data_IF_933864352996
#
_entry.id   IF_933864352996
#
_cell.length_a   1.000
_cell.length_b   1.000
_cell.length_c   1.000
_cell.angle_alpha   90.00
_cell.angle_beta   90.00
_cell.angle_gamma   90.00
#
_symmetry.space_group_name_H-M   'P 1'
#
loop_
_entity.id
_entity.type
_entity.pdbx_description
1 polymer ?
#
# COMPACT_ATOMS: atom_id res chain seq x y z
N UNK A 1 9.04 -17.01 38.23
CA UNK A 1 8.08 -15.75 37.94
C UNK A 1 8.87 -14.99 36.96
N UNK A 2 8.01 -14.44 36.55
CA UNK A 2 8.55 -13.49 35.10
C UNK A 2 7.48 -12.50 35.36
N UNK A 3 7.51 -11.54 35.09
CA UNK A 3 7.31 -9.62 34.93
C UNK A 3 6.92 -9.47 33.93
N UNK A 4 5.52 -9.14 33.60
CA UNK A 4 5.21 -8.29 32.32
C UNK A 4 5.11 -6.84 32.01
N UNK A 5 5.89 -5.90 31.87
CA UNK A 5 6.26 -4.83 31.35
C UNK A 5 5.34 -4.13 30.45
N UNK A 6 4.10 -3.30 30.96
CA UNK A 6 3.12 -3.16 29.77
C UNK A 6 3.64 -1.42 29.99
N UNK A 7 4.09 -1.14 28.85
CA UNK A 7 4.54 0.15 28.10
C UNK A 7 3.55 0.73 27.42
N UNK A 8 2.70 0.39 27.08
CA UNK A 8 1.71 0.84 26.15
C UNK A 8 0.12 0.89 26.48
N UNK A 9 0.07 0.21 28.03
CA UNK A 9 -0.93 0.20 28.55
C UNK A 9 -2.19 -1.05 28.00
N UNK A 10 -1.63 -1.71 27.20
CA UNK A 10 -2.55 -2.62 26.55
C UNK A 10 -3.42 -3.17 27.22
N UNK A 11 -2.82 -3.68 28.64
CA UNK A 11 -3.60 -4.80 29.51
C UNK A 11 -4.92 -3.77 30.20
N UNK A 12 -4.23 -2.40 30.39
CA UNK A 12 -5.94 -1.93 30.94
C UNK A 12 -6.72 -1.42 29.72
N UNK A 13 -6.17 -1.24 28.77
CA UNK A 13 -7.07 -1.07 27.39
C UNK A 13 -8.04 -2.15 27.09
N UNK A 14 -7.81 -3.46 26.82
CA UNK A 14 -8.07 -4.80 26.72
C UNK A 14 -8.75 -5.39 27.91
N UNK A 15 -8.39 -4.93 29.16
CA UNK A 15 -9.02 -4.92 30.17
C UNK A 15 -10.59 -4.10 30.29
N UNK A 16 -10.10 -2.95 29.64
CA UNK A 16 -12.03 -2.19 29.80
C UNK A 16 -12.78 -2.51 28.16
N UNK A 17 -11.93 -3.19 27.13
CA UNK A 17 -12.62 -3.55 26.12
C UNK A 17 -12.57 -4.55 25.92
N UNK A 18 -13.11 -6.02 26.46
CA UNK A 18 -12.77 -7.03 26.43
C UNK A 18 -13.44 -7.51 25.07
N UNK A 19 -13.87 -7.09 24.15
CA UNK A 19 -14.59 -7.22 23.04
C UNK A 19 -13.77 -6.60 21.87
N UNK A 20 -12.61 -6.49 22.26
CA UNK A 20 -11.88 -5.49 21.28
C UNK A 20 -12.01 -4.86 20.45
N UNK A 21 -11.20 -3.55 19.87
CA UNK A 21 -11.33 -3.31 18.71
C UNK A 21 -11.58 -3.92 17.49
N UNK A 22 -12.80 -4.50 16.92
CA UNK A 22 -12.56 -4.70 15.55
C UNK A 22 -11.58 -4.11 14.71
N UNK A 23 -10.27 -4.29 14.95
CA UNK A 23 -9.23 -3.97 14.15
C UNK A 23 -9.84 -4.40 12.81
N UNK A 24 -10.41 -3.23 11.47
CA UNK A 24 -10.37 -3.46 10.74
C UNK A 24 -8.91 -3.31 10.08
N UNK A 25 -8.88 -4.55 10.24
CA UNK A 25 -7.34 -5.38 8.76
C UNK A 25 -7.41 -4.49 8.28
N UNK A 26 -6.28 -3.50 8.27
CA UNK A 26 -5.77 -2.49 7.13
C UNK A 26 -5.18 -3.33 6.07
N UNK A 27 -6.03 -3.45 5.36
CA UNK A 27 -5.49 -3.99 3.80
C UNK A 27 -4.33 -3.32 3.67
N UNK A 28 -3.09 -4.32 3.69
CA UNK A 28 -1.58 -3.87 2.98
C UNK A 28 -1.57 -2.61 1.57
N UNK A 29 -0.63 -1.76 1.90
CA UNK A 29 -1.00 -1.25 0.68
C UNK A 29 -0.42 -2.41 -0.98
N UNK A 30 0.41 -3.23 -1.09
CA UNK A 30 0.83 -4.43 -2.21
C UNK A 30 -0.54 -4.99 -2.21
N UNK A 31 -1.32 -5.81 -1.25
CA UNK A 31 -2.95 -6.18 -1.31
C UNK A 31 -3.77 -5.19 -2.32
N UNK A 32 -3.38 -3.64 -2.07
CA UNK A 32 -4.31 -2.75 -2.52
C UNK A 32 -3.85 -2.95 -4.02
N UNK A 33 -2.62 -2.58 -4.31
CA UNK A 33 -1.83 -2.21 -5.44
C UNK A 33 -2.50 -3.37 -6.23
N UNK A 34 -1.94 -4.82 -5.87
CA UNK A 34 -2.47 -6.00 -6.70
C UNK A 34 -4.29 -5.75 -7.17
N UNK A 35 -4.80 -5.59 -6.20
CA UNK A 35 -6.57 -5.38 -6.85
C UNK A 35 -6.82 -4.20 -7.18
N UNK A 36 -6.00 -3.38 -7.28
CA UNK A 36 -6.46 -1.65 -7.94
C UNK A 36 -5.80 -2.61 -9.84
N UNK A 37 -4.10 -2.91 -9.70
CA UNK A 37 -3.98 -3.24 -11.13
C UNK A 37 -4.95 -4.94 -11.53
N UNK A 38 -5.43 -5.57 -10.71
CA UNK A 38 -6.53 -6.18 -11.16
C UNK A 38 -8.09 -5.86 -11.90
N UNK A 39 -8.32 -4.53 -10.86
CA UNK A 39 -9.23 -4.36 -11.58
C UNK A 39 -9.46 -2.76 -12.90
N UNK A 40 -7.94 -2.64 -13.24
CA UNK A 40 -7.72 -1.48 -13.84
C UNK A 40 -7.70 -3.02 -15.60
N UNK A 41 -7.20 -4.11 -15.68
CA UNK A 41 -7.39 -5.14 -16.29
C UNK A 41 -8.80 -5.36 -16.47
N UNK A 42 -9.65 -5.58 -15.55
CA UNK A 42 -11.01 -5.71 -16.20
C UNK A 42 -11.47 -4.97 -16.45
N UNK A 43 -11.73 -3.33 -16.17
CA UNK A 43 -12.08 -2.38 -16.66
C UNK A 43 -11.55 -2.19 -18.02
N UNK A 44 -10.14 -2.61 -18.58
CA UNK A 44 -10.05 -2.32 -19.62
C UNK A 44 -10.45 -3.42 -20.90
N UNK A 45 -10.74 -4.47 -20.05
CA UNK A 45 -11.20 -5.65 -21.15
C UNK A 45 -13.13 -5.29 -21.43
N UNK A 46 -13.51 -4.89 -20.83
CA UNK A 46 -15.01 -4.38 -20.86
C UNK A 46 -15.15 -2.68 -21.84
N UNK A 47 -14.30 -2.12 -22.26
CA UNK A 47 -13.95 -0.87 -22.95
C UNK A 47 -14.37 -1.33 -24.28
N UNK A 48 -15.53 -0.49 -24.59
CA UNK A 48 -15.98 -0.87 -26.18
C UNK A 48 -14.39 -0.55 -27.18
N UNK A 49 -14.25 -1.38 -27.62
CA UNK A 49 -13.54 -0.78 -29.19
C UNK A 49 -12.08 -0.09 -28.80
N UNK A 50 -11.17 -0.56 -27.59
CA UNK A 50 -10.08 -0.18 -27.06
C UNK A 50 -8.81 -0.20 -28.18
N UNK A 51 -8.33 1.63 -27.96
CA UNK A 51 -7.26 1.63 -29.03
C UNK A 51 -6.34 0.68 -28.66
N UNK A 52 -5.09 0.57 -29.71
CA UNK A 52 -3.61 -0.44 -29.21
C UNK A 52 -3.31 0.08 -28.17
N UNK A 53 -3.33 1.45 -27.68
CA UNK A 53 -2.28 1.70 -26.47
C UNK A 53 -3.23 1.20 -25.36
N UNK A 54 -4.42 0.77 -25.45
CA UNK A 54 -5.04 0.75 -24.19
C UNK A 54 -4.66 -1.18 -24.05
N UNK A 55 -5.35 -1.74 -25.07
CA UNK A 55 -5.10 -3.11 -25.18
C UNK A 55 -3.40 -3.55 -24.55
N UNK A 56 -2.37 -2.42 -25.19
CA UNK A 56 -1.15 -3.11 -24.84
C UNK A 56 -0.67 -2.46 -23.00
N UNK A 57 -1.81 -1.62 -22.02
CA UNK A 57 -1.14 -1.08 -21.51
C UNK A 57 -1.88 -2.69 -20.76
N UNK A 58 -3.17 -3.00 -20.92
CA UNK A 58 -3.79 -4.13 -20.16
C UNK A 58 -2.91 -5.27 -20.44
N UNK A 59 -2.22 -5.57 -21.13
CA UNK A 59 -0.92 -6.88 -21.56
C UNK A 59 0.11 -6.48 -20.49
N UNK A 60 0.72 -5.39 -20.59
CA UNK A 60 1.36 -4.93 -19.66
C UNK A 60 1.16 -5.22 -18.35
N UNK A 61 -0.39 -4.52 -17.73
CA UNK A 61 -0.89 -4.72 -16.30
C UNK A 61 -1.00 -6.34 -15.95
N UNK A 62 -1.08 -7.07 -16.91
CA UNK A 62 -1.55 -8.10 -16.65
C UNK A 62 0.00 -9.46 -16.74
N UNK A 63 0.74 -9.00 -17.18
CA UNK A 63 2.02 -9.38 -16.97
C UNK A 63 3.11 -8.98 -15.78
N UNK A 64 2.19 -7.52 -15.16
CA UNK A 64 2.74 -7.86 -14.04
C UNK A 64 2.91 -8.75 -12.64
N UNK A 65 1.13 -8.63 -12.77
CA UNK A 65 0.30 -9.61 -12.11
C UNK A 65 0.53 -11.16 -12.25
N UNK A 66 0.93 -11.47 -13.20
CA UNK A 66 1.40 -12.84 -13.57
C UNK A 66 2.54 -12.87 -13.13
N UNK A 67 4.10 -12.09 -13.17
CA UNK A 67 5.38 -12.03 -12.33
C UNK A 67 4.88 -11.89 -11.41
N UNK A 68 3.87 -11.29 -9.82
CA UNK A 68 3.67 -11.32 -9.07
C UNK A 68 3.59 -12.69 -8.57
N UNK A 69 2.51 -13.40 -9.49
CA UNK A 69 1.87 -14.54 -8.58
C UNK A 69 3.27 -16.14 -9.04
N UNK A 70 4.07 -15.67 -10.10
CA UNK A 70 4.86 -16.59 -10.78
C UNK A 70 6.13 -16.63 -9.85
N UNK A 71 6.56 -15.38 -8.67
CA UNK A 71 7.54 -15.60 -7.84
C UNK A 71 7.02 -15.44 -6.29
N UNK A 72 5.45 -16.25 -6.36
CA UNK A 72 5.44 -16.27 -4.74
C UNK A 72 5.57 -17.52 -4.90
N UNK A 73 6.41 -18.06 -3.64
CA UNK A 73 6.86 -19.74 -3.35
C UNK A 73 5.73 -20.25 -2.93
N UNK A 74 5.45 -21.37 -3.71
CA UNK A 74 4.37 -22.06 -3.24
C UNK A 74 4.25 -23.27 -2.20
N UNK A 75 5.65 -23.47 -1.59
CA UNK A 75 5.90 -23.99 -0.72
C UNK A 75 5.56 -23.79 0.63
N UNK A 76 5.50 -22.10 0.74
CA UNK A 76 5.67 -21.68 1.97
C UNK A 76 4.03 -22.01 2.75
N UNK A 77 4.43 -22.16 3.70
CA UNK A 77 2.89 -22.98 4.21
C UNK A 77 1.83 -21.55 4.76
N UNK A 78 1.74 -20.29 4.27
CA UNK A 78 0.38 -19.34 3.66
C UNK A 78 0.09 -19.46 2.86
N UNK A 79 1.06 -20.04 1.52
CA UNK A 79 0.59 -20.25 0.40
C UNK A 79 -0.18 -21.67 -0.13
N UNK A 80 0.07 -22.36 0.51
CA UNK A 80 -0.28 -23.83 0.60
C UNK A 80 -2.03 -23.80 0.30
N UNK A 81 -3.02 -23.31 1.14
CA UNK A 81 -3.92 -23.71 1.28
C UNK A 81 -4.62 -22.68 -0.32
N UNK A 82 -4.05 -21.97 -0.95
CA UNK A 82 -4.14 -21.28 -2.25
C UNK A 82 -3.18 -21.77 -3.40
N UNK A 83 -2.43 -22.81 -3.38
CA UNK A 83 -1.51 -23.52 -4.58
C UNK A 83 -2.18 -23.62 -5.26
N UNK A 84 -3.91 -24.52 -5.61
CA UNK A 84 -4.33 -24.09 -7.19
C UNK A 84 -4.48 -23.17 -7.74
N UNK A 85 -4.90 -22.23 -6.93
CA UNK A 85 -4.77 -20.73 -8.08
C UNK A 85 -3.47 -20.00 -8.59
N UNK A 86 -2.63 -20.59 -7.30
CA UNK A 86 -1.31 -20.33 -8.09
C UNK A 86 -0.52 -20.98 -8.77
N UNK A 87 -0.84 -21.97 -9.00
CA UNK A 87 -0.62 -23.08 -10.14
C UNK A 87 -1.65 -22.65 -11.29
N UNK A 88 -2.87 -22.44 -11.45
CA UNK A 88 -3.51 -21.68 -12.29
C UNK A 88 -2.98 -20.41 -13.59
N UNK A 89 -3.03 -19.17 -12.46
CA UNK A 89 -2.63 -18.39 -12.41
C UNK A 89 -1.41 -17.73 -12.94
N UNK A 90 -0.37 -18.64 -12.68
CA UNK A 90 1.52 -19.17 -12.92
C UNK A 90 1.13 -19.46 -14.42
N UNK A 91 0.30 -19.43 -15.10
CA UNK A 91 0.10 -20.12 -16.30
C UNK A 91 -0.43 -18.17 -17.28
N UNK A 92 0.57 -17.60 -18.27
CA UNK A 92 0.08 -16.49 -18.99
C UNK A 92 -1.26 -16.46 -19.69
N UNK A 93 -1.43 -17.47 -20.07
CA UNK A 93 -2.53 -17.36 -20.94
C UNK A 93 -3.75 -17.08 -20.25
N UNK A 94 -3.92 -17.55 -18.53
CA UNK A 94 -4.95 -17.68 -17.51
C UNK A 94 -5.10 -15.77 -17.58
N UNK A 95 -4.27 -14.57 -18.04
CA UNK A 95 -4.74 -13.77 -18.48
C UNK A 95 -4.98 -12.94 -19.25
N UNK A 96 -5.02 -13.85 -20.42
CA UNK A 96 -5.76 -13.16 -21.37
C UNK A 96 -7.12 -12.74 -21.40
N UNK A 97 -8.00 -13.62 -20.88
CA UNK A 97 -8.83 -13.34 -20.55
C UNK A 97 -9.75 -14.17 -18.77
N UNK A 98 -9.97 -13.00 -18.69
CA UNK A 98 -10.45 -13.46 -17.08
C UNK A 98 -12.21 -13.61 -16.78
N UNK A 99 -12.37 -14.75 -17.03
CA UNK A 99 -13.89 -14.83 -16.53
C UNK A 99 -14.49 -13.97 -14.98
N UNK A 100 -15.84 -13.48 -14.43
CA UNK A 100 -15.73 -13.23 -13.39
C UNK A 100 -15.56 -14.09 -12.42
N UNK A 101 -15.45 -15.46 -12.54
CA UNK A 101 -15.48 -15.88 -11.46
C UNK A 101 -13.34 -16.14 -10.95
N UNK A 102 -12.89 -16.22 -12.18
CA UNK A 102 -11.29 -16.02 -12.54
C UNK A 102 -11.25 -14.65 -11.23
N UNK A 103 -12.04 -13.63 -11.82
CA UNK A 103 -11.34 -12.06 -11.03
C UNK A 103 -11.62 -12.29 -9.67
N UNK A 104 -12.51 -12.91 -8.82
CA UNK A 104 -12.94 -13.46 -7.73
C UNK A 104 -12.08 -14.57 -6.68
N UNK A 105 -11.66 -15.62 -7.37
CA UNK A 105 -10.70 -15.84 -7.28
C UNK A 105 -9.00 -15.63 -7.01
N UNK A 106 -8.66 -14.62 -8.33
CA UNK A 106 -7.25 -13.97 -8.07
C UNK A 106 -7.78 -12.90 -6.99
N UNK A 107 -8.50 -12.09 -6.75
CA UNK A 107 -9.15 -11.23 -5.62
C UNK A 107 -8.71 -11.57 -4.19
N UNK A 108 -9.20 -12.79 -4.17
CA UNK A 108 -9.60 -13.37 -3.29
C UNK A 108 -8.49 -14.33 -2.09
N UNK A 109 -8.07 -15.12 -3.48
CA UNK A 109 -6.76 -16.00 -2.91
C UNK A 109 -5.00 -15.78 -3.47
N UNK A 110 -5.02 -14.29 -4.49
CA UNK A 110 -3.56 -13.93 -4.44
C UNK A 110 -3.46 -12.95 -4.30
N UNK A 111 -4.12 -11.62 -3.95
CA UNK A 111 -4.18 -10.34 -3.60
C UNK A 111 -3.24 -10.59 -2.09
N UNK A 112 -3.56 -11.37 -1.49
CA UNK A 112 -2.81 -11.13 0.28
C UNK A 112 -1.46 -12.19 -0.05
N UNK A 113 -0.73 -12.37 -0.88
CA UNK A 113 -0.10 -13.56 -1.02
C UNK A 113 1.77 -13.04 -1.02
N UNK A 114 2.51 -13.72 0.09
CA UNK A 114 3.76 -12.50 0.17
C UNK A 114 4.28 -12.69 -1.22
N UNK A 115 4.63 -11.70 -2.10
CA UNK A 115 5.41 -11.68 -2.88
C UNK A 115 6.85 -11.04 -2.71
N UNK A 116 7.96 -11.15 -2.98
CA UNK A 116 9.20 -10.51 -3.30
C UNK A 116 8.97 -8.83 -3.02
N UNK A 117 9.67 -8.26 -2.45
CA UNK A 117 9.92 -6.70 -2.03
C UNK A 117 10.49 -6.09 -3.72
N UNK A 118 10.03 -5.06 -3.99
CA UNK A 118 10.03 -4.77 -5.46
C UNK A 118 10.39 -2.84 -5.05
N UNK A 119 10.67 -2.29 -4.17
CA UNK A 119 10.72 -1.26 -3.87
C UNK A 119 10.25 -1.17 -2.79
N UNK A 120 10.94 0.95 -1.95
CA UNK A 120 10.38 1.50 -0.71
C UNK A 120 8.89 1.54 -0.64
N UNK A 121 8.32 2.44 0.53
CA UNK A 121 7.24 2.45 0.42
C UNK A 121 6.52 3.83 0.18
N UNK A 122 7.42 4.46 -0.56
CA UNK A 122 6.98 5.54 -1.28
C UNK A 122 6.87 5.56 -2.65
N UNK A 123 7.49 4.84 -3.72
CA UNK A 123 7.10 3.99 -4.19
C UNK A 123 5.94 3.36 -4.41
N UNK A 124 5.81 2.13 -3.86
CA UNK A 124 4.63 1.60 -3.92
C UNK A 124 3.56 2.50 -3.18
N UNK A 125 3.31 3.77 -2.56
CA UNK A 125 2.82 4.77 -1.96
C UNK A 125 1.72 5.91 -3.37
N UNK A 126 3.49 5.79 -4.01
CA UNK A 126 3.48 6.52 -5.68
C UNK A 126 2.24 5.66 -6.50
N UNK A 127 2.71 4.41 -6.76
CA UNK A 127 2.22 3.72 -7.54
C UNK A 127 0.73 3.37 -7.18
N UNK A 128 0.04 3.22 -6.14
CA UNK A 128 -1.21 3.25 -5.75
C UNK A 128 -2.05 4.67 -6.09
N UNK A 129 -1.29 5.82 -5.84
CA UNK A 129 -1.98 7.05 -6.48
C UNK A 129 -2.39 6.94 -7.66
N UNK A 130 -1.59 6.62 -8.72
CA UNK A 130 -1.34 6.60 -9.87
C UNK A 130 -2.50 5.60 -10.52
N UNK A 131 -2.73 4.18 -9.60
CA UNK A 131 -3.63 3.31 -9.98
C UNK A 131 -4.70 3.42 -9.49
N UNK A 132 -5.23 4.71 -8.47
CA UNK A 132 -6.79 5.07 -8.02
C UNK A 132 -7.12 6.10 -9.28
N UNK A 133 -5.81 6.68 -9.45
CA UNK A 133 -6.23 8.10 -10.45
C UNK A 133 -6.15 7.64 -11.92
N UNK A 134 -6.08 6.42 -12.30
CA UNK A 134 -6.47 5.59 -13.38
C UNK A 134 -7.71 4.66 -13.59
N UNK A 135 -8.21 4.21 -12.76
CA UNK A 135 -9.47 3.45 -11.64
C UNK A 135 -10.30 4.51 -12.27
N UNK A 136 -10.16 5.76 -11.53
CA UNK A 136 -11.06 7.19 -10.98
C UNK A 136 -11.72 7.53 -12.74
N UNK A 137 -10.82 8.00 -13.49
CA UNK A 137 -10.80 8.47 -14.49
C UNK A 137 -11.70 7.47 -15.29
N UNK A 138 -11.46 6.05 -15.63
CA UNK A 138 -12.41 5.10 -15.96
C UNK A 138 -13.76 5.65 -15.19
N UNK A 139 -13.93 5.42 -13.88
CA UNK A 139 -15.19 5.23 -13.72
C UNK A 139 -15.36 6.61 -13.36
N UNK A 140 -14.91 7.54 -13.72
CA UNK A 140 -15.36 9.37 -13.78
C UNK A 140 -15.49 9.62 -12.13
N UNK A 141 -15.20 9.07 -11.52
CA UNK A 141 -14.86 9.21 -9.82
C UNK A 141 -14.66 10.98 -9.57
N UNK A 142 -15.43 11.29 -8.42
CA UNK A 142 -15.47 12.51 -7.50
C UNK A 142 -14.01 12.96 -7.00
N UNK A 143 -13.27 11.89 -6.61
CA UNK A 143 -11.93 11.92 -6.35
C UNK A 143 -10.64 12.27 -7.25
N UNK A 144 -10.90 12.29 -8.31
CA UNK A 144 -10.03 12.12 -9.73
C UNK A 144 -8.98 13.97 -9.30
N UNK A 145 -10.14 14.97 -9.14
CA UNK A 145 -9.44 16.11 -9.17
C UNK A 145 -8.17 16.16 -7.93
N UNK A 146 -8.75 15.47 -6.86
CA UNK A 146 -8.21 15.53 -5.63
C UNK A 146 -7.01 14.51 -5.70
N UNK A 147 -6.82 13.63 -6.17
CA UNK A 147 -5.46 12.84 -6.95
C UNK A 147 -4.56 13.47 -7.37
N UNK A 148 -4.86 13.85 -8.55
CA UNK A 148 -4.70 14.96 -9.58
C UNK A 148 -3.24 15.97 -8.74
N UNK A 149 -3.88 16.88 -7.82
CA UNK A 149 -3.52 17.33 -7.07
C UNK A 149 -2.48 16.86 -6.46
N UNK A 150 -2.20 16.10 -5.32
CA UNK A 150 -1.39 14.73 -5.44
C UNK A 150 -0.10 14.82 -6.35
N UNK A 151 -0.66 14.35 -7.24
CA UNK A 151 0.48 14.14 -8.32
C UNK A 151 1.17 15.45 -8.65
N UNK A 152 0.51 16.83 -9.01
CA UNK A 152 1.30 17.87 -8.75
C UNK A 152 1.75 18.34 -7.95
N UNK A 153 1.81 18.01 -6.64
CA UNK A 153 2.47 18.29 -5.42
C UNK A 153 3.72 17.25 -5.44
N UNK A 154 3.54 16.16 -5.59
CA UNK A 154 4.87 15.63 -5.57
C UNK A 154 5.76 15.71 -6.61
N UNK A 155 4.93 16.45 -7.56
CA UNK A 155 6.19 16.61 -8.82
C UNK A 155 6.06 18.42 -8.85
N UNK A 156 6.05 19.05 -7.96
CA UNK A 156 6.42 19.94 -7.18
C UNK A 156 7.57 19.84 -6.63
N UNK A 157 7.66 18.78 -5.36
CA UNK A 157 8.28 18.53 -4.50
C UNK A 157 10.04 18.16 -5.41
N UNK A 158 9.93 17.43 -6.19
CA UNK A 158 10.74 16.81 -7.30
C UNK A 158 11.54 17.57 -7.87
N UNK A 159 10.57 18.57 -8.58
CA UNK A 159 11.52 19.79 -8.99
C UNK A 159 12.17 20.98 -8.04
N UNK A 160 12.08 21.05 -6.75
CA UNK A 160 13.02 21.73 -5.87
C UNK A 160 14.14 21.03 -5.89
N UNK A 161 14.13 19.56 -6.17
CA UNK A 161 15.37 18.38 -6.00
C UNK A 161 16.26 18.15 -7.79
N UNK A 162 15.76 19.38 -8.56
CA UNK A 162 16.63 19.16 -9.92
C UNK A 162 17.90 18.90 -10.00
N UNK A 163 18.97 19.65 -8.71
CA UNK A 163 20.41 19.47 -8.50
C UNK A 163 20.57 17.86 -8.56
N UNK A 164 19.61 16.85 -8.26
CA UNK A 164 19.73 15.33 -8.46
C UNK A 164 19.60 15.05 -10.14
N UNK A 165 20.98 14.57 -10.33
CA UNK A 165 20.84 13.94 -12.07
C UNK A 165 19.90 12.94 -12.17
N UNK A 166 19.43 12.13 -11.41
CA UNK A 166 17.97 11.22 -12.04
C UNK A 166 17.19 12.07 -11.94
N UNK A 167 16.67 13.30 -11.12
CA UNK A 167 15.45 13.83 -11.16
C UNK A 167 15.50 14.84 -12.37
N UNK A 168 16.78 14.90 -13.11
CA UNK A 168 16.73 16.28 -13.81
C UNK A 168 16.66 15.50 -15.23
N UNK A 169 16.94 14.07 -15.52
CA UNK A 169 16.51 13.57 -16.79
C UNK A 169 14.67 13.33 -17.16
N UNK A 170 14.08 13.38 -15.51
CA UNK A 170 12.50 13.54 -15.59
C UNK A 170 11.79 15.33 -16.22
N UNK A 171 13.21 16.31 -15.92
CA UNK A 171 12.61 17.60 -15.30
C UNK A 171 11.35 18.14 -16.53
N UNK A 172 11.36 17.76 -17.62
CA UNK A 172 10.35 18.41 -18.89
C UNK A 172 8.89 17.71 -18.01
N UNK A 173 9.04 16.42 -17.84
CA UNK A 173 7.53 15.46 -17.66
C UNK A 173 7.29 16.03 -16.22
N UNK A 174 8.16 16.45 -15.13
CA UNK A 174 8.14 17.14 -13.79
C UNK A 174 7.29 18.20 -13.57
N UNK A 175 7.54 19.20 -14.96
CA UNK A 175 7.30 20.34 -15.09
C UNK A 175 5.84 20.64 -15.64
N UNK A 176 5.81 19.57 -16.85
CA UNK A 176 4.63 19.21 -17.57
C UNK A 176 3.48 19.08 -16.52
N UNK A 177 3.98 18.21 -15.21
CA UNK A 177 2.98 17.58 -14.58
C UNK A 177 1.72 18.49 -13.59
N UNK A 178 2.99 19.57 -13.38
CA UNK A 178 2.37 20.80 -12.82
C UNK A 178 1.50 22.13 -13.59
N UNK A 179 0.77 21.77 -14.73
CA UNK A 179 0.56 22.36 -15.91
C UNK A 179 -0.83 21.99 -15.76
N UNK A 180 -2.42 22.66 -16.49
CA UNK A 180 -3.68 21.91 -16.74
C UNK A 180 -3.78 21.79 -18.05
N UNK A 181 -2.64 22.25 -18.96
CA UNK A 181 -3.12 21.29 -20.27
C UNK A 181 -2.26 19.96 -20.09
N UNK A 182 -1.90 19.65 -19.52
CA UNK A 182 -1.37 18.21 -19.38
C UNK A 182 -2.54 17.52 -19.00
N UNK A 183 -3.51 18.22 -18.03
CA UNK A 183 -4.73 17.01 -17.33
C UNK A 183 -5.63 17.50 -18.35
N UNK A 184 -5.72 18.39 -19.34
CA UNK A 184 -6.81 18.22 -19.89
C UNK A 184 -6.96 17.25 -20.77
N UNK A 185 -6.09 16.86 -21.39
CA UNK A 185 -5.73 15.60 -22.22
C UNK A 185 -5.13 14.24 -22.04
N UNK A 186 -5.30 14.23 -20.35
CA UNK A 186 -4.38 13.12 -19.70
C UNK A 186 -5.14 11.38 -20.36
N UNK A 187 -4.35 10.42 -20.63
CA UNK A 187 -4.78 9.46 -21.35
C UNK A 187 -4.05 8.39 -20.14
N UNK A 188 -4.40 7.25 -20.20
CA UNK A 188 -4.53 5.96 -19.23
C UNK A 188 -2.79 5.57 -18.84
N UNK A 189 -2.09 5.51 -20.69
CA UNK A 189 -0.71 5.27 -21.07
C UNK A 189 -0.20 6.47 -20.61
N UNK A 190 -0.01 7.31 -20.59
CA UNK A 190 0.63 8.68 -19.69
C UNK A 190 0.34 8.74 -18.69
N UNK A 191 -0.58 8.21 -17.83
CA UNK A 191 -0.60 7.98 -16.45
C UNK A 191 0.34 6.78 -15.88
N UNK A 192 0.62 5.81 -16.95
CA UNK A 192 1.34 4.83 -16.41
C UNK A 192 2.53 5.20 -16.73
N UNK A 193 2.87 5.84 -17.62
CA UNK A 193 4.04 6.03 -18.09
C UNK A 193 4.86 7.50 -17.17
N UNK A 194 4.45 8.29 -16.35
CA UNK A 194 4.50 8.81 -15.30
C UNK A 194 4.51 7.88 -14.18
N UNK A 195 3.93 7.30 -14.08
CA UNK A 195 4.22 5.74 -12.77
C UNK A 195 5.52 5.56 -13.10
N UNK A 196 5.87 4.69 -14.07
CA UNK A 196 7.28 4.27 -14.61
C UNK A 196 8.58 5.51 -14.41
N UNK A 197 8.15 6.57 -14.75
CA UNK A 197 9.25 7.32 -14.88
C UNK A 197 9.75 8.31 -13.14
N UNK A 198 8.89 8.42 -12.57
CA UNK A 198 8.72 8.93 -11.26
C UNK A 198 8.92 7.49 -9.97
N UNK A 199 8.61 6.72 -10.33
CA UNK A 199 8.29 6.05 -8.89
C UNK A 199 9.51 5.70 -8.22
N UNK A 200 10.91 5.59 -8.94
CA UNK A 200 11.98 5.42 -8.19
C UNK A 200 12.38 6.76 -7.62
N UNK A 201 11.71 7.74 -8.10
CA UNK A 201 12.45 9.39 -7.64
C UNK A 201 11.67 9.72 -6.15
N UNK A 202 10.21 9.07 -6.10
CA UNK A 202 9.98 9.83 -4.97
C UNK A 202 10.80 9.39 -3.62
N UNK A 203 11.51 8.59 -3.59
CA UNK A 203 11.96 8.49 -2.46
C UNK A 203 13.36 10.04 -1.96
N UNK A 204 13.26 10.86 -3.40
CA UNK A 204 14.33 11.85 -2.98
C UNK A 204 12.96 13.09 -2.05
N UNK A 205 11.87 12.65 -2.20
CA UNK A 205 11.16 13.21 -0.86
C UNK A 205 10.46 12.78 0.24
N UNK A 206 11.65 12.20 0.92
CA UNK A 206 11.92 11.85 1.96
C UNK A 206 12.03 12.83 3.12
N UNK A 207 10.69 12.90 3.94
CA UNK A 207 10.93 14.76 4.95
C UNK A 207 11.99 14.19 5.93
N UNK A 208 13.11 13.97 5.64
CA UNK A 208 14.27 14.18 6.30
C UNK A 208 14.73 15.75 6.83
N UNK A 209 13.99 16.59 6.41
CA UNK A 209 14.21 17.99 6.70
C UNK A 209 12.72 18.19 7.87
N UNK A 210 11.33 17.52 8.36
CA UNK A 210 10.50 17.30 8.85
C UNK A 210 10.70 16.36 10.21
N UNK A 211 11.31 15.44 10.39
CA UNK A 211 11.94 14.98 11.52
C UNK A 211 12.32 16.40 12.30
N UNK A 212 11.10 17.73 12.94
CA UNK A 212 11.68 17.80 14.55
C UNK A 212 12.69 16.73 15.11
N UNK A 213 13.76 16.33 15.41
CA UNK A 213 14.33 15.94 16.82
C UNK A 213 13.66 16.08 17.68
N UNK A 214 12.56 16.19 18.07
CA UNK A 214 11.87 16.12 19.83
C UNK A 214 13.09 15.82 20.30
N UNK A 215 14.01 16.59 20.53
CA UNK A 215 14.71 16.62 21.79
C UNK A 215 14.01 16.58 23.05
N UNK A 216 13.38 15.72 23.48
CA UNK A 216 12.91 15.91 24.93
C UNK A 216 13.82 15.77 25.52
N UNK A 217 14.38 16.76 26.07
CA UNK A 217 15.17 17.02 27.23
C UNK A 217 14.28 16.52 28.77
N UNK A 218 13.93 15.29 28.54
CA UNK A 218 13.69 14.81 29.82
C UNK A 218 14.56 14.34 30.77
N UNK A 219 15.27 15.39 31.62
CA UNK A 219 16.26 15.56 32.41
C UNK A 219 15.25 13.73 33.28
N UNK A 220 15.91 13.00 33.47
CA UNK A 220 15.05 11.89 33.91
C UNK A 220 15.62 12.21 35.34
N UNK A 221 15.02 12.76 36.27
CA UNK A 221 15.03 13.14 37.37
C UNK A 221 14.41 11.90 37.91
N UNK A 222 15.33 11.14 38.04
CA UNK A 222 14.93 9.37 38.85
C UNK A 222 14.68 10.10 40.42
N UNK A 223 13.08 9.96 40.09
CA UNK A 223 12.51 10.22 41.54
C UNK A 223 12.78 9.08 42.39
N UNK A 224 12.60 9.48 43.72
CA UNK A 224 13.18 8.37 44.47
C UNK A 224 11.96 7.17 44.26
N UNK A 225 12.31 5.76 44.07
CA UNK A 225 11.39 4.77 43.97
C UNK A 225 10.59 4.88 44.73
N UNK A 226 9.01 5.12 44.67
CA UNK A 226 7.45 5.18 45.22
C UNK A 226 7.83 3.52 44.64
N UNK A 227 7.68 2.74 46.15
CA UNK A 227 7.16 1.47 45.58
C UNK A 227 5.33 1.61 45.91
N UNK A 228 5.06 1.58 44.81
CA UNK A 228 4.03 1.79 44.20
C UNK A 228 3.47 0.15 45.16
N UNK A 229 2.48 0.25 46.12
CA UNK A 229 1.82 -1.24 46.67
C UNK A 229 0.70 -1.20 45.61
N UNK A 230 0.85 -1.28 44.81
CA UNK A 230 -1.16 -1.45 44.12
C UNK A 230 -1.07 -1.53 42.68
N UNK A 231 -0.33 -2.44 41.97
CA UNK A 231 -0.23 -2.88 40.48
C UNK A 231 -1.14 -4.18 40.57
N UNK A 232 -0.88 -5.01 41.91
CA UNK A 232 -1.64 -6.07 42.19
C UNK A 232 -1.58 -6.37 43.59
N UNK A 233 -2.69 -6.01 43.82
CA UNK A 233 -2.60 -6.74 45.62
C UNK A 233 -2.66 -7.58 45.45
N UNK A 234 -1.69 -8.37 46.59
CA UNK A 234 -1.39 -9.52 46.53
C UNK A 234 -2.51 -10.41 47.30
N UNK A 235 -3.45 -10.20 47.10
CA UNK A 235 -4.52 -11.25 47.65
C UNK A 235 -5.19 -11.14 45.97
N UNK A 236 -5.31 -10.49 44.79
CA UNK A 236 -5.64 -11.68 44.09
C UNK A 236 -5.01 -12.65 43.37
N UNK A 237 -5.75 -13.64 43.88
CA UNK A 237 -4.77 -14.95 43.70
C UNK A 237 -5.70 -15.23 42.18
N UNK A 238 -4.79 -16.05 41.68
CA UNK A 238 -5.32 -16.29 40.15
C UNK A 238 -7.04 -16.96 39.88
N UNK A 239 -7.62 -17.35 41.11
CA UNK A 239 -8.67 -17.77 41.73
C UNK A 239 -9.90 -16.77 41.48
N UNK A 240 -9.44 -15.54 41.72
CA UNK A 240 -10.21 -14.29 41.60
C UNK A 240 -10.35 -13.63 40.82
N UNK A 241 -9.24 -13.54 39.90
CA UNK A 241 -8.87 -13.36 38.35
C UNK A 241 -10.27 -14.01 37.92
N UNK A 242 -10.17 -15.68 37.49
CA UNK A 242 -11.22 -16.23 36.85
C UNK A 242 -12.07 -16.14 37.22
N UNK A 243 -12.66 -15.37 38.03
CA UNK A 243 -14.23 -15.17 38.76
C UNK A 243 -14.54 -13.82 38.49
N UNK A 244 -13.96 -12.80 37.99
CA UNK A 244 -14.58 -11.88 37.29
C UNK A 244 -14.07 -11.37 35.54
N UNK A 245 -14.33 -12.80 34.84
CA UNK A 245 -13.87 -13.21 33.93
C UNK A 245 -15.08 -13.77 33.32
#
# INVERSE_FOLDING_TARGET
FFYIFDFCENLEFFGNNPEGVEATVQEGVKTKIFRRRLALIDLLARTPKPDESLSQLRTEIADVLHRDVVQTNADSFVVRPHRRYVEKFSQRGAWNELSPGDFVDVSHHLADLPTPDDGDEFARRFDLLLLNLQLGTLESSPFVPRWQQQVREIAGGLEEKEAIPAVKLHLILIQELQTDEFWQGITLPMLENVRRKLRSLVQFLDPEGKRENVYTNFEDELGQAKTVDGLVKRDDSLKNYRLKV
#
